data_IF_864165375402
#
_entry.id   IF_864165375402
#
_cell.length_a   1.000
_cell.length_b   1.000
_cell.length_c   1.000
_cell.angle_alpha   90.00
_cell.angle_beta   90.00
_cell.angle_gamma   90.00
#
_symmetry.space_group_name_H-M   'P 1'
#
loop_
_entity.id
_entity.type
_entity.pdbx_description
1 polymer ?
#
# COMPACT_ATOMS: atom_id res chain seq x y z
N UNK A 1 -0.91 12.69 -20.71
CA UNK A 1 -2.24 13.08 -20.17
C UNK A 1 -2.13 14.99 -20.37
N UNK A 2 -2.79 15.57 -20.92
CA UNK A 2 -2.99 17.13 -20.32
C UNK A 2 -4.11 17.25 -19.75
N UNK A 3 -4.02 17.82 -19.26
CA UNK A 3 -5.22 18.09 -18.31
C UNK A 3 -5.27 20.23 -18.06
N UNK A 4 -6.09 21.11 -17.86
CA UNK A 4 -6.62 21.88 -17.63
C UNK A 4 -6.77 22.69 -18.41
N UNK A 5 -6.88 24.32 -18.40
CA UNK A 5 -7.73 25.67 -19.25
C UNK A 5 -6.78 24.97 -20.60
N UNK A 6 -6.79 24.36 -21.56
CA UNK A 6 -5.64 24.29 -22.99
C UNK A 6 -6.84 24.06 -23.87
N UNK A 7 -6.37 24.85 -24.99
CA UNK A 7 -6.81 24.64 -26.43
C UNK A 7 -6.45 23.09 -26.98
N UNK A 8 -6.98 22.21 -27.08
CA UNK A 8 -6.98 20.76 -27.65
C UNK A 8 -6.35 20.37 -28.99
N UNK A 9 -6.61 21.55 -29.79
CA UNK A 9 -5.97 21.29 -31.18
C UNK A 9 -4.44 22.00 -31.50
N UNK A 10 -4.31 23.34 -30.36
CA UNK A 10 -3.10 23.76 -30.19
C UNK A 10 -1.98 22.74 -29.22
N UNK A 11 -2.70 22.34 -28.40
CA UNK A 11 -2.13 21.40 -27.55
C UNK A 11 -1.06 20.06 -28.70
N UNK A 12 -2.39 19.22 -29.54
CA UNK A 12 -1.60 18.31 -29.96
C UNK A 12 -0.79 18.69 -31.28
N UNK A 13 -1.09 19.93 -31.80
CA UNK A 13 -0.15 20.45 -32.64
C UNK A 13 1.34 20.68 -32.30
N UNK A 14 1.40 20.95 -30.76
CA UNK A 14 2.56 21.35 -29.97
C UNK A 14 3.17 19.90 -29.62
N UNK A 15 2.43 19.02 -29.36
CA UNK A 15 3.14 17.28 -29.14
C UNK A 15 3.62 16.82 -30.46
N UNK A 16 2.89 17.00 -31.23
CA UNK A 16 3.39 16.59 -32.95
C UNK A 16 4.78 17.21 -33.35
N UNK A 17 4.86 18.65 -33.16
CA UNK A 17 5.91 19.22 -33.25
C UNK A 17 7.23 18.70 -32.41
N UNK A 18 7.16 18.82 -31.46
CA UNK A 18 8.21 18.64 -30.03
C UNK A 18 8.20 17.01 -30.09
N UNK A 19 7.56 16.03 -30.44
CA UNK A 19 7.91 14.31 -29.57
C UNK A 19 7.72 13.80 -31.17
N UNK A 20 7.51 14.18 -32.56
CA UNK A 20 7.50 13.59 -34.19
C UNK A 20 8.63 13.11 -34.32
N UNK A 21 9.69 14.13 -33.83
CA UNK A 21 11.13 14.02 -34.20
C UNK A 21 11.22 12.79 -33.79
N UNK A 22 11.26 12.53 -32.89
CA UNK A 22 11.80 11.44 -31.56
C UNK A 22 10.89 10.27 -32.31
N UNK A 23 11.81 9.98 -33.58
CA UNK A 23 11.28 8.52 -33.92
C UNK A 23 11.48 7.14 -33.08
N UNK A 24 10.41 6.23 -33.45
CA UNK A 24 10.45 4.73 -33.31
C UNK A 24 12.13 4.19 -33.26
N UNK A 25 12.35 3.61 -32.02
CA UNK A 25 13.99 3.47 -32.26
C UNK A 25 13.55 1.86 -33.05
N UNK A 26 12.52 1.06 -33.19
CA UNK A 26 12.45 -0.06 -33.20
C UNK A 26 12.67 -1.10 -32.13
N UNK A 27 12.76 -0.88 -31.34
CA UNK A 27 13.65 -1.71 -30.06
C UNK A 27 12.12 -1.91 -29.48
N UNK A 28 12.62 -3.74 -29.65
CA UNK A 28 11.39 -4.12 -28.69
C UNK A 28 10.77 -3.76 -27.68
N UNK A 29 9.13 -3.60 -27.19
CA UNK A 29 9.03 -3.27 -26.03
C UNK A 29 9.31 -3.96 -25.03
N UNK A 30 9.53 -3.65 -23.58
CA UNK A 30 10.26 -4.37 -22.11
C UNK A 30 8.95 -5.74 -22.26
N UNK A 31 9.72 -6.85 -22.27
CA UNK A 31 8.98 -7.89 -21.96
C UNK A 31 9.10 -8.22 -20.49
N UNK A 32 8.21 -7.55 -19.78
CA UNK A 32 7.87 -7.66 -18.32
C UNK A 32 7.51 -8.94 -18.18
N UNK A 33 8.50 -9.74 -17.81
CA UNK A 33 8.84 -11.04 -17.22
C UNK A 33 7.93 -11.36 -16.18
N UNK A 34 6.75 -12.04 -16.61
CA UNK A 34 5.71 -12.49 -15.23
C UNK A 34 6.46 -13.94 -14.78
N UNK A 35 7.18 -13.16 -14.00
CA UNK A 35 7.97 -13.81 -12.72
C UNK A 35 7.62 -13.83 -11.45
N UNK A 36 6.65 -15.11 -11.08
CA UNK A 36 5.98 -15.03 -9.43
C UNK A 36 7.32 -14.54 -8.67
N UNK A 37 6.86 -13.62 -7.45
CA UNK A 37 7.54 -13.48 -6.33
C UNK A 37 8.01 -14.77 -5.55
N UNK A 38 9.18 -15.49 -5.39
CA UNK A 38 9.17 -16.90 -4.85
C UNK A 38 9.49 -15.88 -3.18
N UNK A 39 8.84 -15.76 -2.65
CA UNK A 39 9.34 -15.27 -0.98
C UNK A 39 10.22 -16.93 -0.52
N UNK A 40 11.48 -16.35 -0.58
CA UNK A 40 12.39 -17.28 0.09
C UNK A 40 11.85 -17.56 1.69
N UNK A 41 11.41 -18.25 2.47
CA UNK A 41 11.01 -18.23 4.16
C UNK A 41 12.41 -17.98 4.45
N UNK A 42 13.75 -18.13 4.27
CA UNK A 42 14.48 -18.01 5.22
C UNK A 42 15.11 -16.14 5.68
N UNK A 43 14.11 -15.36 4.48
CA UNK A 43 14.53 -14.39 4.26
C UNK A 43 13.21 -12.89 4.78
N UNK A 44 11.88 -13.68 5.53
CA UNK A 44 11.15 -12.82 6.09
C UNK A 44 11.06 -12.16 7.23
N UNK A 45 11.72 -12.45 7.94
CA UNK A 45 12.11 -11.49 9.28
C UNK A 45 13.69 -10.90 8.86
N UNK A 46 14.03 -9.58 9.26
CA UNK A 46 15.13 -8.89 9.27
C UNK A 46 14.83 -7.59 9.83
N UNK A 47 15.96 -7.66 10.80
CA UNK A 47 16.60 -6.66 12.05
C UNK A 47 17.54 -5.66 10.84
N UNK A 48 17.35 -4.06 10.93
CA UNK A 48 18.39 -3.50 10.45
C UNK A 48 18.38 -2.59 11.74
N UNK A 49 19.55 -2.47 12.18
CA UNK A 49 20.48 -1.42 13.08
C UNK A 49 20.52 -0.18 12.37
N UNK A 50 19.85 1.02 12.61
CA UNK A 50 21.03 1.78 12.05
C UNK A 50 20.46 3.70 13.03
N UNK A 51 20.86 4.77 12.56
CA UNK A 51 20.71 5.84 13.18
C UNK A 51 18.95 5.94 13.23
N UNK A 52 18.52 5.40 14.07
CA UNK A 52 16.83 6.00 13.96
C UNK A 52 16.40 6.64 15.47
N UNK A 53 15.45 7.15 15.43
CA UNK A 53 15.10 7.86 17.16
C UNK A 53 14.44 6.93 17.11
N UNK A 54 14.02 5.99 16.54
CA UNK A 54 12.65 4.91 17.27
C UNK A 54 12.54 3.75 16.61
N UNK A 55 12.43 2.80 17.18
CA UNK A 55 11.99 1.41 16.32
C UNK A 55 10.72 1.04 15.85
N UNK A 56 10.94 1.29 14.47
CA UNK A 56 10.06 1.13 13.35
C UNK A 56 9.82 -0.34 12.99
N UNK A 57 8.29 -1.23 12.88
CA UNK A 57 7.97 -2.21 12.03
C UNK A 57 7.01 -2.19 11.09
N UNK A 58 8.05 -2.62 10.34
CA UNK A 58 6.91 -2.39 9.20
C UNK A 58 6.76 -4.46 8.87
N UNK A 59 5.74 -5.26 8.72
CA UNK A 59 5.13 -5.73 8.00
C UNK A 59 4.45 -5.73 6.49
N UNK A 60 4.57 -6.92 5.81
CA UNK A 60 4.21 -6.67 4.31
C UNK A 60 3.86 -8.52 3.99
N UNK A 61 2.90 -8.00 2.71
CA UNK A 61 1.95 -9.58 2.76
C UNK A 61 1.71 -9.28 1.14
N UNK A 62 2.10 -10.04 0.26
CA UNK A 62 2.17 -10.19 -1.54
C UNK A 62 0.25 -10.40 -1.69
N UNK A 63 -0.21 -9.47 -2.31
CA UNK A 63 -1.49 -9.10 -2.25
C UNK A 63 -2.19 -9.18 -3.80
N UNK A 64 -3.15 -9.41 -4.45
CA UNK A 64 -3.24 -9.27 -5.98
C UNK A 64 -2.67 -7.81 -6.61
N UNK A 65 -2.67 -8.10 -7.59
CA UNK A 65 -2.58 -6.75 -8.63
C UNK A 65 -4.02 -5.85 -8.42
N UNK A 66 -3.86 -4.47 -8.47
CA UNK A 66 -4.74 -3.86 -8.98
C UNK A 66 -5.40 -4.02 -9.70
N UNK A 67 -4.89 -4.49 -10.88
CA UNK A 67 -5.54 -5.09 -12.29
C UNK A 67 -5.79 -5.89 -12.72
N UNK A 68 -6.59 -7.02 -12.89
CA UNK A 68 -6.63 -8.18 -13.83
C UNK A 68 -6.93 -8.16 -14.89
N UNK A 69 -6.58 -9.54 -15.54
CA UNK A 69 -6.98 -9.39 -17.70
C UNK A 69 -8.54 -9.15 -17.51
N UNK A 70 -8.94 -8.43 -18.56
CA UNK A 70 -10.24 -8.86 -18.44
C UNK A 70 -10.74 -9.65 -19.15
N UNK A 71 -11.62 -10.25 -18.91
CA UNK A 71 -12.64 -11.65 -18.99
C UNK A 71 -12.54 -12.08 -20.49
N UNK A 72 -12.74 -11.09 -21.77
CA UNK A 72 -13.30 -11.22 -22.90
C UNK A 72 -11.59 -10.28 -23.88
N UNK A 73 -10.71 -10.69 -23.52
CA UNK A 73 -9.53 -9.87 -24.03
C UNK A 73 -8.46 -11.70 -24.58
N UNK A 74 -9.16 -11.45 -26.02
CA UNK A 74 -8.47 -12.27 -27.14
C UNK A 74 -6.60 -11.88 -27.22
N UNK A 75 -6.16 -13.13 -27.01
CA UNK A 75 -4.80 -12.74 -27.27
C UNK A 75 -4.12 -12.04 -28.40
N UNK A 76 -3.94 -10.57 -28.75
CA UNK A 76 -3.69 -10.12 -29.42
C UNK A 76 -2.15 -10.76 -30.38
N UNK A 77 -1.76 -11.19 -31.72
CA UNK A 77 -2.02 -11.53 -32.41
C UNK A 77 -1.41 -9.74 -33.56
N UNK A 78 -0.56 -9.67 -32.92
CA UNK A 78 -0.15 -8.06 -34.21
C UNK A 78 -0.05 -6.60 -33.37
N UNK A 79 0.65 -5.47 -33.71
CA UNK A 79 1.31 -4.50 -33.12
C UNK A 79 0.12 -3.43 -32.65
N UNK A 80 -0.96 -3.37 -33.09
CA UNK A 80 -1.78 -2.77 -33.04
C UNK A 80 -2.71 -2.61 -31.89
N UNK A 81 -2.01 -0.98 -31.14
CA UNK A 81 -3.05 -0.11 -29.66
C UNK A 81 -4.22 -0.93 -29.62
N UNK A 82 -4.29 -2.01 -28.60
CA UNK A 82 -6.09 -2.42 -28.04
C UNK A 82 -7.01 -1.04 -28.33
N UNK A 83 -8.12 -1.54 -28.78
CA UNK A 83 -9.79 -0.38 -29.15
C UNK A 83 -10.38 -0.71 -27.61
N UNK A 84 -9.79 -1.01 -26.65
CA UNK A 84 -10.48 -1.32 -25.58
C UNK A 84 -10.18 -1.91 -23.96
N UNK A 85 -10.38 -1.94 -23.01
CA UNK A 85 -10.02 -2.42 -21.54
C UNK A 85 -9.58 -3.43 -21.96
N UNK A 86 -7.91 -3.60 -21.75
CA UNK A 86 -6.88 -4.48 -21.07
C UNK A 86 -7.19 -5.21 -20.14
N UNK A 87 -7.63 -4.44 -19.04
CA UNK A 87 -7.59 -4.91 -17.83
C UNK A 87 -8.65 -4.37 -17.23
N UNK A 88 -8.95 -4.70 -15.69
CA UNK A 88 -9.97 -4.56 -15.43
C UNK A 88 -9.54 -4.44 -13.48
N UNK A 89 -10.51 -3.23 -12.57
CA UNK A 89 -9.72 -3.36 -11.31
C UNK A 89 -10.11 -4.77 -10.54
N UNK A 90 -9.06 -5.18 -9.90
CA UNK A 90 -9.33 -6.28 -9.48
C UNK A 90 -10.09 -6.21 -7.69
N UNK A 91 -11.48 -6.68 -7.99
CA UNK A 91 -12.09 -6.79 -6.92
C UNK A 91 -11.41 -7.06 -5.72
N UNK A 92 -10.51 -8.17 -5.52
CA UNK A 92 -10.15 -8.92 -4.20
C UNK A 92 -8.71 -7.97 -3.72
N UNK A 93 -8.36 -7.23 -4.86
CA UNK A 93 -7.49 -6.17 -4.26
C UNK A 93 -7.72 -4.74 -3.36
N UNK A 94 -8.95 -4.34 -4.48
CA UNK A 94 -10.26 -3.03 -3.57
C UNK A 94 -10.66 -3.55 -2.29
N UNK A 95 -10.84 -4.88 -1.93
CA UNK A 95 -11.41 -5.56 -0.91
C UNK A 95 -10.00 -5.90 0.13
N UNK A 96 -9.06 -5.54 -0.41
CA UNK A 96 -7.86 -5.73 0.67
C UNK A 96 -7.35 -4.29 0.91
N UNK A 97 -7.47 -3.17 0.20
CA UNK A 97 -7.55 -1.80 0.47
C UNK A 97 -8.73 -1.41 1.66
N UNK A 98 -9.86 -1.77 1.44
CA UNK A 98 -10.56 -1.52 2.49
C UNK A 98 -10.62 -2.38 3.53
N UNK A 99 -10.02 -3.38 3.48
CA UNK A 99 -9.53 -4.13 4.91
C UNK A 99 -8.51 -3.13 5.32
N UNK A 100 -7.52 -2.89 4.95
CA UNK A 100 -6.18 -2.47 5.64
C UNK A 100 -6.96 -0.69 6.25
N UNK A 101 -7.83 -0.10 5.23
CA UNK A 101 -8.78 1.04 5.82
C UNK A 101 -9.29 0.84 7.02
N UNK A 102 -10.12 -0.34 7.57
CA UNK A 102 -10.64 -0.76 8.50
C UNK A 102 -9.52 -0.86 9.96
N UNK A 103 -8.41 -1.63 9.35
CA UNK A 103 -7.48 -1.91 10.37
C UNK A 103 -6.54 -0.25 10.74
N UNK A 104 -6.40 0.79 9.79
CA UNK A 104 -5.90 1.78 10.23
C UNK A 104 -6.04 2.91 9.37
N UNK A 105 -7.00 3.25 8.53
CA UNK A 105 -7.80 4.61 7.85
C UNK A 105 -8.74 4.82 8.80
N UNK A 106 -7.75 6.25 9.72
CA UNK A 106 -8.48 7.29 10.81
C UNK A 106 -8.25 6.81 12.12
N UNK A 107 -8.49 7.61 12.80
CA UNK A 107 -8.18 7.88 14.48
C UNK A 107 -9.47 6.87 15.14
N UNK A 108 -10.27 6.24 14.42
CA UNK A 108 -11.29 5.05 14.52
C UNK A 108 -10.99 3.75 14.55
N UNK A 109 -10.03 3.93 13.44
CA UNK A 109 -9.81 2.40 13.01
C UNK A 109 -9.31 1.21 14.23
N UNK A 110 -9.21 0.08 14.11
CA UNK A 110 -9.09 -1.33 15.08
C UNK A 110 -7.90 -1.02 15.56
N UNK A 111 -6.75 -0.75 14.99
CA UNK A 111 -5.49 -0.69 15.23
C UNK A 111 -4.63 0.62 15.61
N UNK A 112 -5.45 1.50 15.63
CA UNK A 112 -4.61 3.36 16.01
C UNK A 112 -5.38 3.08 17.12
N UNK A 113 -7.34 2.74 17.61
CA UNK A 113 -7.62 2.49 18.91
C UNK A 113 -6.86 1.61 19.48
N UNK A 114 -6.38 0.56 19.18
CA UNK A 114 -5.95 -0.53 20.18
C UNK A 114 -4.35 -0.27 20.55
N UNK A 115 -4.17 0.25 20.12
CA UNK A 115 -2.17 0.08 19.67
C UNK A 115 -2.10 1.16 20.12
N UNK A 116 -2.44 2.35 19.98
CA UNK A 116 -2.27 3.67 20.29
C UNK A 116 -2.73 4.25 21.21
N UNK A 117 -4.24 4.59 21.18
CA UNK A 117 -4.86 4.92 22.53
C UNK A 117 -5.46 4.44 23.55
N UNK A 118 -5.52 2.92 23.62
CA UNK A 118 -6.26 2.31 24.77
C UNK A 118 -4.31 1.38 25.21
N UNK A 119 -3.64 1.22 24.32
CA UNK A 119 -2.59 0.23 24.97
C UNK A 119 -1.16 1.32 24.99
N UNK A 120 -1.39 2.28 24.29
CA UNK A 120 -0.05 3.45 24.25
C UNK A 120 1.39 2.64 23.92
N UNK A 121 1.43 1.78 22.73
CA UNK A 121 2.29 1.04 22.31
C UNK A 121 3.23 1.94 20.96
N UNK A 122 2.21 2.82 20.41
CA UNK A 122 3.14 2.75 19.30
C UNK A 122 2.63 4.66 19.20
N UNK A 123 3.47 5.33 18.68
CA UNK A 123 3.03 6.67 18.23
C UNK A 123 2.75 6.93 17.05
N UNK A 124 2.56 6.48 16.52
CA UNK A 124 1.68 6.20 15.01
C UNK A 124 2.02 4.44 14.28
N UNK A 125 0.57 4.02 14.30
CA UNK A 125 0.63 2.73 13.05
C UNK A 125 -0.91 3.17 11.68
N UNK A 126 -0.04 2.80 10.93
CA UNK A 126 -0.74 2.98 9.47
C UNK A 126 -0.45 1.81 8.68
N UNK A 127 -1.90 1.63 7.84
CA UNK A 127 -2.09 0.28 6.85
C UNK A 127 -2.61 0.49 5.88
N UNK A 128 -1.70 0.40 4.44
CA UNK A 128 -1.82 0.91 3.15
C UNK A 128 -1.45 -0.71 2.45
N UNK A 129 -1.98 -0.24 1.07
CA UNK A 129 -1.15 -1.24 -0.32
C UNK A 129 -0.26 -0.35 -1.22
N UNK A 130 1.15 -0.89 -1.91
CA UNK A 130 1.10 -0.20 -2.93
C UNK A 130 1.38 -1.35 -3.94
N UNK A 131 -0.04 -0.49 -4.43
CA UNK A 131 -0.06 -1.34 -5.65
C UNK A 131 0.44 -1.39 -6.90
N UNK A 132 0.77 -2.62 -7.62
CA UNK A 132 1.76 -2.98 -8.79
C UNK A 132 0.59 -3.14 -9.99
N UNK A 133 0.82 -2.42 -10.78
CA UNK A 133 -0.37 -2.71 -11.87
C UNK A 133 -0.69 -3.68 -12.50
N UNK A 134 0.32 -5.13 -12.41
CA UNK A 134 0.39 -5.77 -13.37
C UNK A 134 1.12 -7.39 -12.78
N UNK A 135 1.46 -7.08 -11.80
CA UNK A 135 2.15 -7.92 -10.94
C UNK A 135 1.71 -8.06 -9.78
N UNK A 136 1.70 -8.93 -8.36
CA UNK A 136 1.38 -8.83 -7.29
C UNK A 136 1.88 -7.18 -6.45
N UNK A 137 0.52 -6.71 -5.93
CA UNK A 137 0.76 -5.79 -4.96
C UNK A 137 1.33 -6.40 -3.40
N UNK A 138 1.68 -5.27 -2.75
CA UNK A 138 1.96 -5.47 -1.31
C UNK A 138 0.98 -4.53 -0.05
N UNK A 139 0.56 -5.26 0.69
CA UNK A 139 0.22 -4.96 1.51
C UNK A 139 0.76 -4.72 2.79
N UNK A 140 0.72 -3.81 3.13
CA UNK A 140 1.96 -3.38 4.30
C UNK A 140 1.12 -2.54 5.48
N UNK A 141 1.40 -3.25 6.52
CA UNK A 141 1.51 -2.61 8.07
C UNK A 141 2.70 -1.62 8.52
N UNK A 142 3.00 -0.45 8.71
CA UNK A 142 3.83 0.05 9.21
C UNK A 142 3.60 0.76 10.73
N UNK A 143 4.24 0.22 12.07
CA UNK A 143 4.34 1.21 12.77
C UNK A 143 5.48 1.71 13.74
N UNK A 144 5.13 2.52 14.40
CA UNK A 144 6.45 3.43 15.15
C UNK A 144 6.17 2.90 16.36
N UNK A 145 7.14 2.49 17.23
CA UNK A 145 7.04 1.87 18.60
C UNK A 145 7.45 3.27 19.62
N UNK A 146 6.98 3.06 21.12
CA UNK A 146 7.20 4.00 21.88
C UNK A 146 8.44 3.55 22.63
N UNK A 147 9.53 4.29 23.00
CA UNK A 147 10.23 3.89 24.15
C UNK A 147 10.05 2.89 25.06
N UNK A 148 11.11 1.88 25.15
CA UNK A 148 10.87 0.49 26.19
C UNK A 148 9.64 -0.49 25.85
N UNK A 149 9.03 -0.34 24.30
CA UNK A 149 7.96 -1.60 23.67
C UNK A 149 8.99 -1.99 23.13
N UNK A 150 8.77 -3.51 23.41
CA UNK A 150 9.69 -4.53 22.53
C UNK A 150 8.38 -5.00 21.42
N UNK A 151 9.75 -5.58 20.44
CA UNK A 151 8.64 -5.84 19.17
C UNK A 151 7.88 -7.17 19.56
N UNK A 152 8.22 -7.70 20.55
CA UNK A 152 7.43 -8.94 20.56
C UNK A 152 5.93 -8.46 21.96
N UNK A 153 6.04 -8.03 22.28
CA UNK A 153 5.06 -7.15 22.36
C UNK A 153 4.08 -6.71 21.98
N UNK A 154 4.45 -5.72 21.13
CA UNK A 154 3.94 -5.10 20.03
C UNK A 154 3.04 -6.41 18.86
N UNK A 155 3.94 -7.22 18.70
CA UNK A 155 3.14 -8.57 17.95
C UNK A 155 2.21 -9.23 18.45
N UNK A 156 1.99 -9.61 20.45
CA UNK A 156 1.55 -9.87 20.38
C UNK A 156 0.00 -9.23 20.38
N UNK A 157 -0.38 -7.82 20.31
CA UNK A 157 -1.24 -7.56 20.88
C UNK A 157 -1.75 -6.87 19.00
N UNK A 158 -0.99 -7.09 18.36
CA UNK A 158 -1.08 -6.52 16.74
C UNK A 158 -1.91 -8.42 15.84
N UNK A 159 -1.02 -9.49 16.38
CA UNK A 159 -1.30 -10.78 15.37
C UNK A 159 -3.04 -10.78 15.73
N UNK A 160 -3.24 -10.90 16.97
CA UNK A 160 -4.53 -11.04 16.74
C UNK A 160 -5.59 -10.16 16.08
N UNK A 161 -5.43 -8.77 16.34
CA UNK A 161 -6.00 -7.54 15.37
C UNK A 161 -6.56 -7.90 13.81
N UNK A 162 -5.45 -8.57 13.36
CA UNK A 162 -5.16 -9.13 11.56
C UNK A 162 -6.05 -10.07 11.96
N UNK A 163 -6.08 -11.54 12.54
CA UNK A 163 -6.62 -12.19 12.36
C UNK A 163 -8.12 -12.40 12.97
N UNK A 164 -8.56 -11.12 13.65
CA UNK A 164 -9.80 -10.94 13.74
C UNK A 164 -10.61 -10.32 13.02
N UNK A 165 -9.99 -9.76 11.87
CA UNK A 165 -11.12 -9.53 10.86
C UNK A 165 -11.75 -10.16 9.73
N UNK A 166 -10.39 -11.29 9.58
CA UNK A 166 -10.71 -12.50 8.91
C UNK A 166 -11.94 -13.11 9.09
N UNK A 167 -12.17 -13.27 11.10
CA UNK A 167 -13.18 -14.15 11.15
C UNK A 167 -14.67 -13.72 12.02
N UNK A 168 -14.26 -11.98 12.02
CA UNK A 168 -15.16 -10.83 12.19
C UNK A 168 -15.10 -10.18 11.56
N UNK A 169 -15.83 -10.10 10.44
CA UNK A 169 -15.90 -9.28 9.49
C UNK A 169 -16.73 -7.24 9.38
N UNK A 170 -15.90 -6.54 9.15
CA UNK A 170 -16.24 -5.00 9.10
C UNK A 170 -17.81 -4.98 9.55
N UNK A 171 -17.61 -4.31 10.86
CA UNK A 171 -19.49 -3.75 10.98
C UNK A 171 -19.81 -2.81 10.22
N UNK A 172 -20.97 -2.73 9.13
CA UNK A 172 -22.10 -2.18 8.31
C UNK A 172 -21.18 -0.43 8.65
N UNK A 173 -20.85 0.21 10.11
CA UNK A 173 -20.94 1.34 10.92
C UNK A 173 -18.96 1.62 10.03
N UNK A 174 -17.95 0.65 10.44
CA UNK A 174 -16.62 0.50 9.93
C UNK A 174 -16.72 0.57 8.13
N UNK A 175 -17.71 -0.30 7.57
CA UNK A 175 -17.88 0.41 6.04
C UNK A 175 -17.88 1.26 5.74
N UNK A 176 -19.42 1.95 6.23
CA UNK A 176 -19.96 3.74 5.87
C UNK A 176 -18.61 4.53 5.93
N UNK A 177 -17.27 4.48 7.13
CA UNK A 177 -16.89 5.43 7.44
C UNK A 177 -15.17 4.91 6.31
N UNK A 178 -15.04 3.77 6.15
CA UNK A 178 -14.35 3.45 4.64
C UNK A 178 -14.21 3.64 3.60
N UNK A 179 -16.05 3.29 3.19
CA UNK A 179 -16.46 4.45 1.66
C UNK A 179 -16.49 5.88 2.15
N UNK A 180 -17.07 6.70 2.89
CA UNK A 180 -16.43 7.76 3.47
C UNK A 180 -15.29 8.64 3.23
N UNK A 181 -14.89 8.44 3.29
CA UNK A 181 -13.55 8.08 3.07
C UNK A 181 -12.69 8.20 2.39
N UNK A 182 -12.92 6.59 1.39
CA UNK A 182 -12.46 6.31 -0.28
C UNK A 182 -13.72 7.82 -1.48
N UNK A 183 -14.61 8.24 -0.69
CA UNK A 183 -14.98 8.85 -1.68
C UNK A 183 -14.81 10.49 -1.06
N UNK A 184 -14.13 11.20 -0.06
CA UNK A 184 -13.29 12.40 -0.24
C UNK A 184 -12.30 12.10 -0.80
N UNK A 185 -11.39 11.09 -0.62
CA UNK A 185 -10.12 11.12 -1.30
C UNK A 185 -10.13 10.99 -3.03
N UNK A 186 -11.33 10.17 -3.25
CA UNK A 186 -11.59 10.13 -4.64
C UNK A 186 -12.04 11.65 -5.06
N UNK A 187 -13.00 11.99 -4.40
CA UNK A 187 -13.77 13.85 -4.66
C UNK A 187 -11.97 14.84 -5.03
N UNK A 188 -10.98 14.62 -3.94
CA UNK A 188 -9.38 15.36 -3.77
C UNK A 188 -9.09 15.49 -5.40
N UNK A 189 -8.54 13.52 -5.75
CA UNK A 189 -8.08 13.50 -7.00
C UNK A 189 -8.60 14.08 -7.96
N UNK A 190 -9.83 14.42 -8.18
CA UNK A 190 -10.55 15.06 -9.15
C UNK A 190 -10.61 16.93 -9.10
N UNK A 191 -9.68 17.33 -7.81
CA UNK A 191 -9.99 18.78 -7.91
C UNK A 191 -9.19 19.76 -8.74
N UNK A 192 -8.09 19.32 -9.13
CA UNK A 192 -7.05 20.00 -9.30
C UNK A 192 -6.69 19.37 -10.83
N UNK A 193 -6.57 19.96 -11.97
CA UNK A 193 -5.92 19.68 -13.21
C UNK A 193 -5.04 19.02 -13.12
N UNK A 194 -3.93 18.64 -12.21
CA UNK A 194 -2.60 17.87 -11.83
C UNK A 194 -3.24 16.50 -11.72
N UNK A 195 -3.87 16.54 -10.39
CA UNK A 195 -4.21 15.20 -10.05
C UNK A 195 -5.38 14.10 -10.95
N UNK A 196 -5.99 14.92 -11.66
CA UNK A 196 -7.26 14.65 -12.91
C UNK A 196 -6.09 14.09 -13.99
N UNK A 197 -4.77 14.78 -14.51
CA UNK A 197 -4.18 14.29 -15.14
C UNK A 197 -3.79 13.29 -14.76
N UNK A 198 -3.39 12.54 -13.38
CA UNK A 198 -2.51 11.10 -12.86
C UNK A 198 -3.26 10.38 -12.74
N UNK A 199 -4.84 10.30 -12.50
CA UNK A 199 -6.33 9.94 -12.61
C UNK A 199 -6.40 8.89 -13.86
N UNK A 200 -6.18 9.92 -14.74
CA UNK A 200 -6.75 9.65 -15.77
C UNK A 200 -5.38 8.38 -16.65
N UNK A 201 -4.35 9.58 -16.33
CA UNK A 201 -3.20 8.23 -17.17
C UNK A 201 -2.60 7.08 -16.26
N UNK A 202 -3.00 7.01 -15.16
CA UNK A 202 -3.05 5.98 -14.09
C UNK A 202 -3.86 4.46 -14.81
N UNK A 203 -5.16 5.38 -14.99
CA UNK A 203 -6.25 4.66 -15.83
C UNK A 203 -5.89 3.92 -16.57
N UNK A 204 -5.66 4.62 -18.42
CA UNK A 204 -4.77 4.42 -19.16
C UNK A 204 -3.74 3.41 -18.86
N UNK A 205 -2.69 3.61 -18.70
CA UNK A 205 -2.00 2.80 -18.41
C UNK A 205 -1.64 1.75 -17.89
N UNK A 206 -2.33 1.83 -16.83
CA UNK A 206 -3.25 0.72 -15.90
C UNK A 206 -4.14 -0.53 -16.25
N UNK A 207 -5.21 -0.01 -16.47
CA UNK A 207 -6.30 -0.58 -17.06
C UNK A 207 -6.33 -0.74 -19.03
N UNK A 208 -5.80 0.14 -19.27
CA UNK A 208 -5.40 0.22 -20.78
C UNK A 208 -6.78 1.16 -21.72
N UNK A 209 -7.80 1.81 -20.85
CA UNK A 209 -8.92 2.96 -20.85
C UNK A 209 -8.80 3.67 -19.79
N UNK A 210 -8.65 4.96 -20.05
CA UNK A 210 -8.68 6.17 -19.49
C UNK A 210 -9.98 6.16 -18.86
N UNK A 211 -11.26 5.98 -19.41
CA UNK A 211 -12.88 5.96 -18.55
C UNK A 211 -13.28 4.79 -17.99
N UNK A 212 -12.24 4.13 -17.71
CA UNK A 212 -12.19 3.55 -16.50
C UNK A 212 -11.80 3.88 -15.16
N UNK A 213 -11.21 4.92 -15.11
CA UNK A 213 -10.82 5.38 -13.96
C UNK A 213 -11.54 5.69 -12.87
N UNK A 214 -13.28 4.95 -13.12
CA UNK A 214 -14.43 5.22 -11.97
C UNK A 214 -14.22 4.06 -11.15
N UNK A 215 -13.71 2.66 -12.02
CA UNK A 215 -14.04 1.22 -11.48
C UNK A 215 -13.73 0.77 -10.22
N UNK A 216 -12.53 1.49 -9.75
CA UNK A 216 -11.85 1.20 -8.22
C UNK A 216 -13.38 1.53 -7.23
N UNK A 217 -13.23 2.76 -7.50
CA UNK A 217 -14.56 3.67 -6.72
C UNK A 217 -15.72 3.12 -6.78
N UNK A 218 -16.66 2.41 -7.34
CA UNK A 218 -17.92 1.75 -7.80
C UNK A 218 -17.53 0.24 -7.25
N UNK A 219 -16.55 -0.22 -7.44
CA UNK A 219 -15.77 -1.46 -6.98
C UNK A 219 -15.77 -1.55 -4.88
N UNK A 220 -15.55 -0.20 -4.68
CA UNK A 220 -15.62 -0.22 -3.34
C UNK A 220 -16.80 -0.04 -2.46
N UNK A 221 -17.94 1.05 -3.06
CA UNK A 221 -19.52 1.25 -3.25
C UNK A 221 -20.01 -0.15 -3.16
N UNK A 222 -19.36 -0.85 -3.86
CA UNK A 222 -20.40 -2.22 -4.06
C UNK A 222 -20.10 -2.98 -2.94
N UNK A 223 -18.67 -2.90 -2.82
CA UNK A 223 -17.99 -4.19 -1.56
C UNK A 223 -18.98 -4.63 -0.22
N UNK A 224 -19.10 -5.95 -0.05
CA UNK A 224 -19.77 -6.17 1.18
C UNK A 224 -18.95 -6.43 2.61
N UNK A 225 -19.15 -6.58 3.85
CA UNK A 225 -18.57 -6.76 4.90
C UNK A 225 -18.07 -7.68 4.84
N UNK A 226 -18.69 -9.18 4.37
CA UNK A 226 -18.03 -10.76 3.85
C UNK A 226 -16.93 -10.58 2.82
N UNK A 227 -17.14 -9.66 2.02
CA UNK A 227 -16.17 -9.88 0.74
C UNK A 227 -14.71 -8.92 1.80
N UNK A 228 -14.83 -7.95 2.50
CA UNK A 228 -13.69 -7.63 2.96
C UNK A 228 -13.29 -8.37 4.00
N UNK A 229 -13.79 -9.17 5.18
CA UNK A 229 -13.41 -9.82 6.07
C UNK A 229 -12.88 -11.22 5.17
N UNK A 230 -13.21 -12.01 4.14
CA UNK A 230 -12.71 -12.70 2.84
C UNK A 230 -11.46 -12.42 2.50
N UNK A 231 -10.58 -10.97 1.84
CA UNK A 231 -9.86 -10.58 2.01
C UNK A 231 -8.63 -9.90 2.51
N UNK A 232 -8.89 -10.07 4.19
CA UNK A 232 -8.50 -9.86 5.08
C UNK A 232 -7.76 -11.19 5.62
N UNK A 233 -7.87 -12.52 4.97
CA UNK A 233 -7.61 -14.07 5.40
C UNK A 233 -6.09 -13.72 4.66
N UNK A 234 -5.65 -12.64 3.48
CA UNK A 234 -4.50 -12.13 2.58
C UNK A 234 -3.25 -11.66 4.12
N UNK A 235 -4.25 -11.27 4.80
CA UNK A 235 -3.05 -10.28 6.10
C UNK A 235 -2.64 -11.36 7.12
N UNK A 236 -2.91 -12.60 7.00
CA UNK A 236 -2.32 -13.95 7.81
C UNK A 236 -1.10 -13.02 8.39
N UNK A 237 -0.93 -13.34 9.96
CA UNK A 237 0.35 -12.84 10.42
C UNK A 237 1.14 -13.51 10.25
N UNK A 238 1.09 -14.77 10.35
CA UNK A 238 2.15 -15.99 9.95
C UNK A 238 2.81 -15.64 8.87
N UNK A 239 2.19 -15.41 7.73
CA UNK A 239 2.68 -14.99 6.26
C UNK A 239 3.15 -13.89 6.10
N UNK A 240 2.97 -13.01 6.67
CA UNK A 240 3.94 -11.61 6.81
C UNK A 240 5.45 -11.81 6.68
N UNK A 241 6.18 -10.81 5.59
CA UNK A 241 7.34 -10.67 5.99
C UNK A 241 7.37 -9.40 6.80
N UNK A 242 9.32 -9.32 7.79
CA UNK A 242 8.91 -8.18 9.10
C UNK A 242 10.03 -7.59 8.71
N UNK A 243 10.27 -6.24 8.66
CA UNK A 243 11.51 -5.66 8.85
C UNK A 243 11.48 -4.53 9.96
N UNK A 244 12.46 -4.97 11.02
CA UNK A 244 12.74 -4.16 12.21
C UNK A 244 13.36 -2.90 11.64
N UNK A 245 13.87 -1.56 11.81
CA UNK A 245 14.20 -0.75 11.60
C UNK A 245 14.58 -0.07 13.74
N UNK A 246 15.98 -0.59 13.67
CA UNK A 246 16.12 -0.29 15.69
C UNK A 246 17.45 0.59 15.61
N UNK A 247 17.42 1.47 16.40
CA UNK A 247 18.60 2.20 16.98
C UNK A 247 19.91 1.39 17.49
N UNK A 248 21.09 1.75 17.16
CA UNK A 248 22.24 0.68 17.91
C UNK A 248 21.85 0.95 19.64
N UNK A 249 21.83 -0.14 20.02
CA UNK A 249 21.34 -0.29 21.95
C UNK A 249 22.82 0.24 22.08
N UNK A 250 23.03 1.52 22.43
CA UNK A 250 24.28 1.93 23.41
C UNK A 250 24.36 1.32 24.34
N UNK A 251 25.05 0.14 24.99
CA UNK A 251 25.14 -0.59 25.89
C UNK A 251 25.80 0.62 26.86
N UNK A 252 24.77 1.41 27.63
CA UNK A 252 25.57 2.27 29.07
C UNK A 252 26.69 2.10 29.95
N UNK A 253 27.90 1.47 29.51
CA UNK A 253 28.95 0.97 30.41
C UNK A 253 28.71 2.27 31.56
N UNK A 254 28.19 1.71 32.35
CA UNK A 254 28.47 2.31 33.94
C UNK A 254 29.84 2.65 34.60
N UNK A 255 30.18 3.14 33.68
CA UNK A 255 31.57 2.70 34.80
C UNK A 255 30.90 3.37 36.40
N UNK A 256 31.54 2.63 36.76
CA UNK A 256 31.69 2.72 38.30
C UNK A 256 32.87 3.33 38.43
N UNK A 257 32.56 4.58 39.19
CA UNK A 257 33.59 5.72 39.55
C UNK A 257 34.13 4.74 40.64
N UNK A 258 34.91 3.77 40.53
CA UNK A 258 35.85 3.53 41.92
C UNK A 258 36.16 4.44 42.63
N UNK A 259 35.55 5.42 43.93
CA UNK A 259 35.75 6.47 44.42
C UNK A 259 36.30 5.18 45.59
N UNK A 260 37.89 4.92 45.28
CA UNK A 260 39.08 4.37 46.65
C UNK A 260 39.66 5.44 47.43
N UNK A 261 38.63 6.18 48.56
CA UNK A 261 40.14 6.83 48.90
C UNK A 261 41.41 6.22 49.08
N UNK A 262 42.24 7.12 49.44
CA UNK A 262 43.43 6.90 49.89
C UNK A 262 43.82 8.13 50.58
N UNK A 263 43.66 8.15 51.94
CA UNK A 263 44.12 8.77 53.38
C UNK A 263 45.70 8.51 53.64
N UNK A 264 46.35 9.05 54.01
CA UNK A 264 47.83 9.24 55.04
C UNK A 264 49.10 10.53 54.25
N UNK A 265 49.01 11.15 54.40
CA UNK A 265 50.20 11.32 54.98
C UNK A 265 50.77 12.90 54.39
#
# INVERSE_FOLDING_TARGET
>A
VISGCVDAEEALRLVERYFAPVGDTGAPAPQHRRGGIHLDSARRNRTIVRDVPRTSVVLTWPVPPVASPAADTTPMSDHTCPTGPTHTADPTAVACDMALSVLAGGMSSRLVRRLDRELGLVDGVSANSLGLSRQRSTAIVAAHLKPGVSVERFRRELDPLLTELATQPPTPQEMARCRAQAQRDWLESWATADTRADVLNAAHQILGDARQCHDEFDLMAAMTCEQVGEAAELLDPSQASMVIHTAEQTDSVTDGANDDEEDAR
#
